data_IF_802518624175
#
_entry.id   IF_802518624175
#
_cell.length_a   1.000
_cell.length_b   1.000
_cell.length_c   1.000
_cell.angle_alpha   90.00
_cell.angle_beta   90.00
_cell.angle_gamma   90.00
#
_symmetry.space_group_name_H-M   'P 1'
#
loop_
_entity.id
_entity.type
_entity.pdbx_description
1 polymer ?
#
# COMPACT_ATOMS: atom_id res chain seq x y z
N UNK A 1 0.28 -1.68 -13.31
CA UNK A 1 1.37 -0.91 -12.48
C UNK A 1 2.72 -2.38 -11.79
N UNK A 2 3.75 -1.35 -11.78
CA UNK A 2 5.00 -2.10 -11.44
C UNK A 2 4.31 -2.21 -9.74
N UNK A 3 4.92 -4.15 -9.13
CA UNK A 3 5.17 -4.18 -8.17
C UNK A 3 5.79 -5.21 -7.68
N UNK A 4 6.37 -5.35 -6.23
CA UNK A 4 6.65 -6.82 -6.19
C UNK A 4 5.89 -7.99 -5.19
N UNK A 5 5.83 -9.15 -5.78
CA UNK A 5 4.82 -10.28 -5.24
C UNK A 5 5.88 -11.02 -5.00
N UNK A 6 5.29 -11.55 -3.73
CA UNK A 6 5.61 -12.79 -3.19
C UNK A 6 4.77 -13.96 -3.48
N UNK A 7 5.01 -15.27 -4.27
CA UNK A 7 4.28 -16.30 -4.79
C UNK A 7 4.05 -17.39 -3.89
N UNK A 8 5.29 -17.64 -3.22
CA UNK A 8 5.86 -18.66 -1.88
C UNK A 8 6.75 -17.63 -0.85
N UNK A 9 6.58 -18.29 0.71
CA UNK A 9 7.53 -17.49 1.70
C UNK A 9 8.41 -17.89 1.61
N UNK A 10 9.32 -17.53 1.86
CA UNK A 10 11.30 -17.46 1.78
C UNK A 10 12.17 -16.32 2.07
N UNK A 11 13.18 -16.44 1.75
CA UNK A 11 14.49 -15.03 1.85
C UNK A 11 13.60 -14.11 0.99
N UNK A 12 14.79 -12.98 0.82
CA UNK A 12 14.39 -11.99 -0.14
C UNK A 12 14.85 -12.42 -1.50
N UNK A 13 14.78 -13.35 -2.11
CA UNK A 13 14.80 -13.74 -3.43
C UNK A 13 13.84 -14.40 -3.73
N UNK A 14 12.61 -14.54 -2.72
CA UNK A 14 11.06 -14.91 -3.07
C UNK A 14 9.98 -13.36 -3.90
N UNK A 15 10.85 -12.10 -3.57
CA UNK A 15 10.66 -10.70 -4.17
C UNK A 15 10.80 -10.92 -5.71
N UNK A 16 9.83 -10.76 -6.60
CA UNK A 16 9.26 -10.56 -7.87
C UNK A 16 9.21 -9.69 -8.10
N UNK A 17 9.59 -8.68 -9.39
CA UNK A 17 9.12 -7.33 -9.50
C UNK A 17 8.66 -7.79 -10.90
N UNK A 18 7.07 -7.14 -11.06
CA UNK A 18 6.45 -7.44 -12.19
C UNK A 18 5.24 -6.18 -12.60
N UNK A 19 4.83 -6.21 -13.48
CA UNK A 19 3.80 -5.65 -13.88
C UNK A 19 2.45 -6.24 -13.50
N UNK A 20 1.83 -6.02 -13.07
CA UNK A 20 0.21 -6.38 -12.53
C UNK A 20 -0.78 -5.55 -12.54
N UNK A 21 -2.19 -5.31 -12.62
CA UNK A 21 -3.65 -4.71 -13.01
C UNK A 21 -3.20 -3.64 -11.95
N UNK A 22 -3.70 -2.30 -11.88
CA UNK A 22 -4.00 -1.58 -10.91
C UNK A 22 -5.09 -1.71 -10.50
N UNK A 23 -5.13 -2.59 -8.68
CA UNK A 23 -6.22 -2.95 -8.66
C UNK A 23 -7.62 -1.61 -8.28
N UNK A 24 -8.94 -1.85 -8.31
CA UNK A 24 -10.19 -1.00 -8.23
C UNK A 24 -10.11 -0.90 -6.71
N UNK A 25 -10.44 0.14 -6.12
CA UNK A 25 -11.21 0.39 -4.10
C UNK A 25 -12.41 -0.13 -4.52
N UNK A 26 -12.99 -0.77 -2.91
CA UNK A 26 -14.02 -1.17 -3.25
C UNK A 26 -14.96 -0.18 -2.75
N UNK A 27 -15.90 -0.34 -1.93
CA UNK A 27 -17.12 1.25 -1.69
C UNK A 27 -16.03 1.89 -0.52
N UNK A 28 -15.51 1.40 0.25
CA UNK A 28 -15.01 2.25 1.43
C UNK A 28 -13.30 2.18 1.54
N UNK A 29 -12.93 1.86 0.24
CA UNK A 29 -11.28 1.66 0.23
C UNK A 29 -11.40 3.19 -0.83
N UNK A 30 -10.09 3.69 -0.75
CA UNK A 30 -9.47 4.90 -1.74
C UNK A 30 -8.21 3.58 -2.50
N UNK A 31 -8.05 3.97 -3.58
CA UNK A 31 -7.17 4.37 -4.38
C UNK A 31 -5.93 4.95 -4.08
N UNK A 32 -4.89 4.87 -3.58
CA UNK A 32 -3.35 5.75 -3.26
C UNK A 32 -2.66 5.25 -4.66
N UNK A 33 -2.11 5.97 -5.22
CA UNK A 33 -1.01 6.25 -5.55
C UNK A 33 0.25 6.96 -5.05
N UNK A 34 1.17 5.80 -4.88
CA UNK A 34 2.08 5.38 -4.18
C UNK A 34 3.19 6.32 -4.75
N UNK A 35 3.91 7.67 -3.47
CA UNK A 35 4.88 7.98 -3.94
C UNK A 35 6.25 7.97 -3.14
N UNK A 36 5.93 7.25 -1.76
CA UNK A 36 7.22 6.40 -0.82
C UNK A 36 6.39 5.27 -0.05
N UNK A 37 7.62 4.50 0.31
CA UNK A 37 7.08 3.52 0.83
C UNK A 37 7.86 3.10 2.42
N UNK A 38 7.33 2.49 3.18
CA UNK A 38 8.13 2.38 4.19
C UNK A 38 8.65 1.33 4.35
N UNK A 39 10.21 0.65 5.08
CA UNK A 39 10.23 -0.72 4.88
C UNK A 39 10.44 -1.41 6.45
N UNK A 40 9.71 -1.64 6.78
CA UNK A 40 9.52 -2.68 8.25
C UNK A 40 10.03 -3.53 8.12
N UNK A 41 10.56 -3.83 9.35
CA UNK A 41 10.88 -5.73 9.75
C UNK A 41 9.39 -6.57 9.96
N UNK A 42 8.40 -5.79 10.10
CA UNK A 42 7.22 -6.93 9.55
C UNK A 42 7.16 -7.63 8.16
N UNK A 43 7.75 -6.84 7.49
CA UNK A 43 7.63 -7.21 5.96
C UNK A 43 8.54 -8.26 6.10
N UNK A 44 9.36 -8.56 6.82
CA UNK A 44 10.54 -9.60 7.11
C UNK A 44 9.67 -11.11 7.53
N UNK A 45 8.84 -10.72 8.33
CA UNK A 45 7.97 -12.06 8.99
C UNK A 45 6.90 -12.47 8.15
N UNK A 46 6.42 -11.34 7.53
CA UNK A 46 5.24 -11.80 6.29
C UNK A 46 6.23 -12.76 4.86
N UNK A 47 7.24 -12.20 4.45
CA UNK A 47 7.75 -12.85 3.79
C UNK A 47 8.22 -14.08 4.10
N UNK A 48 8.85 -14.25 5.21
CA UNK A 48 9.40 -15.80 5.68
C UNK A 48 8.13 -16.47 6.17
N UNK A 49 6.82 -16.19 6.15
CA UNK A 49 5.73 -16.79 6.56
C UNK A 49 5.70 -17.15 7.85
N UNK A 50 6.65 -16.41 8.39
CA UNK A 50 6.18 -16.37 10.12
C UNK A 50 5.06 -15.55 10.42
N UNK A 51 4.69 -14.59 9.73
CA UNK A 51 3.18 -14.22 9.53
C UNK A 51 2.59 -14.58 9.21
N UNK A 52 1.56 -15.24 8.72
CA UNK A 52 0.66 -15.70 7.71
C UNK A 52 -0.09 -14.67 6.90
N UNK A 53 0.13 -14.80 5.61
CA UNK A 53 -0.26 -13.73 4.63
C UNK A 53 -0.92 -14.90 3.43
N UNK A 54 -2.06 -14.11 2.64
CA UNK A 54 -2.30 -14.91 1.83
C UNK A 54 -2.05 -15.03 0.43
N UNK A 55 -1.31 -16.16 -0.02
CA UNK A 55 -0.20 -15.78 -1.36
C UNK A 55 -1.16 -16.21 -2.02
N UNK A 56 -0.72 -15.63 -3.37
CA UNK A 56 -0.06 -14.28 -3.63
C UNK A 56 -0.06 -13.14 -3.08
N UNK A 57 0.85 -12.65 -2.54
CA UNK A 57 0.43 -11.15 -1.52
C UNK A 57 1.50 -9.98 -2.56
N UNK A 58 1.22 -8.52 -2.19
CA UNK A 58 2.21 -7.78 -2.13
C UNK A 58 3.17 -6.77 -0.72
N UNK A 59 3.68 -7.18 -0.74
CA UNK A 59 4.26 -6.46 0.76
C UNK A 59 4.35 -5.36 0.86
N UNK A 60 4.45 -5.17 2.11
CA UNK A 60 4.48 -3.66 2.79
C UNK A 60 3.33 -3.07 3.15
N UNK A 61 3.45 -2.48 4.39
CA UNK A 61 2.64 -2.11 5.47
C UNK A 61 1.94 -0.38 5.69
N UNK A 62 3.09 0.09 5.22
CA UNK A 62 2.72 1.64 5.31
C UNK A 62 3.65 2.44 4.06
N UNK A 63 2.89 3.40 3.62
CA UNK A 63 3.17 4.48 2.68
C UNK A 63 2.57 5.94 2.70
N UNK A 64 3.12 6.85 1.96
CA UNK A 64 2.30 7.88 1.12
C UNK A 64 2.06 8.07 0.05
N UNK A 65 1.11 9.00 -0.23
CA UNK A 65 0.47 9.06 -1.61
C UNK A 65 -0.30 10.23 -2.03
N UNK A 66 -0.78 9.95 -2.99
CA UNK A 66 -2.01 10.86 -3.35
C UNK A 66 -2.75 9.59 -3.77
N UNK A 67 -4.25 10.13 -3.06
CA UNK A 67 -5.69 9.41 -3.59
C UNK A 67 -5.76 9.81 -4.87
N UNK A 68 -6.07 8.86 -5.68
CA UNK A 68 -6.31 8.55 -7.32
C UNK A 68 -7.72 8.75 -7.22
N UNK A 69 -8.43 7.94 -6.55
CA UNK A 69 -9.56 7.25 -6.72
C UNK A 69 -10.27 6.98 -5.25
N UNK A 70 -11.87 7.07 -5.10
CA UNK A 70 -12.15 6.57 -3.80
C UNK A 70 -13.85 5.76 -4.11
N UNK A 71 -13.73 4.66 -3.38
CA UNK A 71 -15.19 4.01 -3.34
C UNK A 71 -16.19 4.98 -3.42
N UNK A 72 -17.59 4.59 -3.22
CA UNK A 72 -19.05 5.44 -3.35
C UNK A 72 -19.01 5.74 -1.88
N UNK A 73 -18.81 4.98 -0.81
CA UNK A 73 -19.13 5.29 0.75
C UNK A 73 -17.75 5.69 1.30
N UNK A 74 -16.92 6.61 0.56
CA UNK A 74 -15.69 7.78 1.24
C UNK A 74 -16.27 8.29 1.26
N UNK A 75 -16.30 9.04 2.61
CA UNK A 75 -16.14 10.50 2.88
C UNK A 75 -14.87 11.02 3.66
N UNK A 76 -13.68 10.06 4.00
CA UNK A 76 -12.54 10.74 4.66
C UNK A 76 -11.31 11.84 4.16
N UNK A 77 -11.58 11.27 3.03
CA UNK A 77 -10.53 11.57 1.71
C UNK A 77 -11.66 11.81 0.21
N UNK A 78 -10.62 12.44 -0.51
CA UNK A 78 -11.31 13.13 -1.71
C UNK A 78 -9.72 12.33 -3.16
N UNK A 79 -10.10 12.37 -4.38
CA UNK A 79 -9.38 12.38 -5.10
C UNK A 79 -8.44 13.56 -4.89
N UNK A 80 -7.10 13.86 -5.67
CA UNK A 80 -5.86 14.52 -5.20
C UNK A 80 -5.37 15.12 -3.89
N UNK A 81 -6.29 14.29 -2.52
CA UNK A 81 -5.30 14.34 -0.84
C UNK A 81 -4.24 13.57 -0.92
N UNK A 82 -3.28 14.45 -0.40
CA UNK A 82 -1.73 13.79 0.58
C UNK A 82 -1.89 13.27 1.51
N UNK A 83 -2.15 11.54 0.80
CA UNK A 83 -2.15 10.58 2.47
C UNK A 83 -1.20 9.95 2.95
N UNK A 84 -0.98 9.63 3.98
CA UNK A 84 0.26 8.63 4.41
C UNK A 84 -0.88 7.93 5.20
N UNK A 85 -0.72 6.32 5.54
CA UNK A 85 -1.50 4.79 6.09
C UNK A 85 -0.04 4.24 6.60
N UNK A 86 -0.65 3.39 7.88
CA UNK A 86 -0.13 2.08 8.52
C UNK A 86 -1.11 1.26 8.70
N UNK A 87 0.00 -0.27 8.98
CA UNK A 87 -1.24 -1.35 8.95
C UNK A 87 -2.07 -1.62 7.73
N UNK A 88 -1.64 -1.05 6.34
CA UNK A 88 -2.37 -1.36 5.20
C UNK A 88 -1.48 -2.37 4.12
N UNK A 89 -1.93 -3.57 3.79
CA UNK A 89 -1.06 -4.60 3.07
C UNK A 89 -1.15 -4.01 1.75
N UNK A 90 0.15 -4.01 1.22
CA UNK A 90 0.11 -4.10 -0.52
C UNK A 90 1.30 -2.59 -0.89
N UNK A 91 1.72 -1.95 0.34
CA UNK A 91 2.55 -0.66 -0.01
C UNK A 91 3.78 -1.04 -1.70
N UNK A 92 4.18 -1.95 -1.30
CA UNK A 92 5.47 -2.16 -2.41
C UNK A 92 5.01 -2.27 -3.90
N UNK A 93 4.15 -1.17 -4.35
CA UNK A 93 3.48 -1.15 -5.33
C UNK A 93 3.65 0.10 -6.07
N UNK A 94 3.05 0.73 -7.27
CA UNK A 94 3.01 2.04 -7.98
C UNK A 94 1.52 2.65 -7.39
N UNK A 95 0.52 1.69 -7.07
CA UNK A 95 -0.89 1.99 -6.35
C UNK A 95 -1.07 0.98 -5.36
N UNK A 96 -1.65 1.22 -4.35
CA UNK A 96 -2.67 0.42 -2.77
C UNK A 96 -3.89 0.55 -3.14
N UNK A 97 -4.80 -0.36 -3.00
CA UNK A 97 -5.86 -0.46 -2.35
C UNK A 97 -5.88 -0.17 -0.31
N UNK A 98 -6.49 0.60 0.18
CA UNK A 98 -6.44 1.11 1.49
C UNK A 98 -8.09 1.91 1.93
N UNK A 99 -8.23 1.17 3.36
CA UNK A 99 -9.15 1.73 3.54
C UNK A 99 -9.34 3.07 3.92
N UNK A 100 -10.39 3.87 3.53
CA UNK A 100 -10.36 5.00 3.78
C UNK A 100 -10.12 5.62 5.17
N UNK A 101 -10.60 5.41 6.01
CA UNK A 101 -10.58 5.45 7.73
C UNK A 101 -9.25 5.48 8.28
N UNK A 102 -8.21 4.53 7.07
CA UNK A 102 -6.73 4.15 7.45
C UNK A 102 -6.12 5.30 7.17
N UNK A 103 -6.82 6.25 5.88
CA UNK A 103 -5.37 6.95 5.54
C UNK A 103 -5.74 8.34 6.39
N UNK A 104 -4.07 9.38 6.45
CA UNK A 104 -4.52 10.61 7.28
C UNK A 104 -3.66 11.27 6.50
N UNK A 105 -4.38 12.43 6.53
CA UNK A 105 -4.13 13.77 5.45
C UNK A 105 -2.35 14.66 5.59
N UNK A 106 -1.76 14.40 4.72
CA UNK A 106 -0.53 15.33 5.11
C UNK A 106 -0.46 16.50 5.24
N UNK A 107 -0.01 17.26 6.05
CA UNK A 107 0.07 18.50 6.30
C UNK A 107 0.69 18.91 4.79
N UNK A 108 0.43 20.32 3.91
CA UNK A 108 1.67 20.92 2.91
C UNK A 108 3.42 20.93 3.04
N UNK A 109 3.87 21.19 4.31
CA UNK A 109 4.83 20.99 4.58
C UNK A 109 5.73 19.31 4.49
N UNK A 110 4.32 18.48 5.01
CA UNK A 110 5.56 17.21 5.07
C UNK A 110 5.70 16.73 4.16
N UNK A 111 6.47 16.13 3.61
CA UNK A 111 6.80 15.40 2.38
C UNK A 111 6.37 14.12 2.34
N UNK A 112 6.43 13.25 1.13
CA UNK A 112 5.77 11.58 1.27
C UNK A 112 7.15 11.04 1.59
N UNK A 113 8.25 11.09 1.65
CA UNK A 113 9.70 10.65 2.77
C UNK A 113 9.44 10.74 3.94
N UNK A 114 8.48 11.91 4.38
CA UNK A 114 8.38 12.00 5.75
C UNK A 114 7.01 11.97 6.43
N UNK A 115 5.91 11.43 5.32
CA UNK A 115 4.80 11.36 5.80
C UNK A 115 4.52 9.99 6.19
#
# INVERSE_FOLDING_TARGET
MKAIRIYRTGGPEVLQFEDIPVPTPGPRDALVRIAAIGVNFVEVYHRTGLYKVALPFTPGTEASGVVESVGAEVTEVQPGDRVAYALALGAYAEYAVVPAFKLVPLPPAVSFENG
#
